data_IF_202239925453
#
_entry.id   IF_202239925453
#
_cell.length_a   1.000
_cell.length_b   1.000
_cell.length_c   1.000
_cell.angle_alpha   90.00
_cell.angle_beta   90.00
_cell.angle_gamma   90.00
#
_symmetry.space_group_name_H-M   'P 1'
#
loop_
_entity.id
_entity.type
_entity.pdbx_description
1 polymer ?
#
# COMPACT_ATOMS: atom_id res chain seq x y z
N UNK A 1 -46.92 -31.41 33.26
CA UNK A 1 -46.35 -30.11 32.55
C UNK A 1 -46.37 -28.80 32.92
N UNK A 2 -45.20 -27.70 32.74
CA UNK A 2 -45.56 -26.49 33.50
C UNK A 2 -45.57 -25.19 31.95
N UNK A 3 -45.85 -24.23 32.13
CA UNK A 3 -45.80 -23.00 31.59
C UNK A 3 -44.60 -22.66 31.25
N UNK A 4 -44.54 -22.66 29.79
CA UNK A 4 -43.41 -21.70 29.80
C UNK A 4 -42.83 -20.50 30.24
N UNK A 5 -43.61 -19.20 30.26
CA UNK A 5 -43.45 -18.31 31.03
C UNK A 5 -43.48 -18.29 32.42
N UNK A 6 -44.73 -18.65 33.42
CA UNK A 6 -45.14 -18.67 34.40
C UNK A 6 -44.19 -19.54 35.20
N UNK A 7 -43.62 -20.67 34.54
CA UNK A 7 -43.23 -22.58 35.37
C UNK A 7 -44.23 -22.74 36.36
N UNK A 8 -45.45 -22.55 36.49
CA UNK A 8 -46.61 -22.89 37.35
C UNK A 8 -46.81 -24.30 36.47
N UNK A 9 -47.23 -25.12 37.04
CA UNK A 9 -47.72 -26.54 36.86
C UNK A 9 -49.45 -26.83 36.18
N UNK A 10 -49.29 -27.53 35.19
CA UNK A 10 -50.71 -27.04 34.85
C UNK A 10 -51.70 -28.24 35.55
N UNK A 11 -52.83 -27.27 35.82
CA UNK A 11 -53.39 -28.40 36.62
C UNK A 11 -55.05 -28.65 36.16
N UNK A 12 -56.12 -29.42 37.13
CA UNK A 12 -57.30 -29.53 36.30
C UNK A 12 -57.86 -28.72 35.65
N UNK A 13 -57.69 -27.51 36.56
CA UNK A 13 -58.69 -26.24 36.56
C UNK A 13 -58.06 -25.22 36.40
N UNK A 14 -56.67 -25.37 35.07
CA UNK A 14 -56.19 -24.44 34.67
C UNK A 14 -56.63 -23.83 33.37
N UNK A 15 -56.57 -22.38 33.20
CA UNK A 15 -57.00 -21.64 32.49
C UNK A 15 -56.42 -22.35 31.08
N UNK A 16 -56.83 -22.35 29.61
CA UNK A 16 -57.02 -22.96 28.49
C UNK A 16 -55.71 -22.65 27.81
N UNK A 17 -54.76 -23.69 27.13
CA UNK A 17 -53.82 -23.75 26.97
C UNK A 17 -53.15 -23.49 25.49
N UNK A 18 -51.81 -22.78 25.42
CA UNK A 18 -51.75 -22.89 23.96
C UNK A 18 -50.33 -23.49 23.53
N UNK A 19 -49.96 -24.17 23.13
CA UNK A 19 -49.11 -25.03 22.13
C UNK A 19 -48.16 -23.91 21.04
N UNK A 20 -46.49 -23.96 21.38
CA UNK A 20 -45.62 -23.29 20.64
C UNK A 20 -45.74 -24.44 19.66
N UNK A 21 -45.84 -24.11 18.25
CA UNK A 21 -45.66 -24.32 16.59
C UNK A 21 -44.23 -24.53 16.56
N UNK A 22 -43.35 -23.55 17.31
CA UNK A 22 -41.65 -23.74 17.36
C UNK A 22 -40.94 -25.21 17.60
N UNK A 23 -39.67 -24.68 17.30
CA UNK A 23 -38.77 -26.02 18.14
C UNK A 23 -39.25 -26.58 19.54
N UNK A 24 -39.46 -25.25 20.23
CA UNK A 24 -39.47 -25.52 21.75
C UNK A 24 -40.79 -26.39 22.18
N UNK A 25 -41.95 -26.43 21.38
CA UNK A 25 -43.28 -27.40 21.39
C UNK A 25 -43.76 -27.30 23.15
N UNK A 26 -43.36 -26.55 23.60
CA UNK A 26 -43.65 -25.60 25.21
C UNK A 26 -45.17 -25.42 25.17
N UNK A 27 -45.87 -25.42 26.24
CA UNK A 27 -47.02 -25.43 26.33
C UNK A 27 -47.16 -23.85 27.22
N UNK A 28 -47.77 -23.48 27.35
CA UNK A 28 -48.23 -21.87 27.86
C UNK A 28 -49.62 -21.65 28.54
N UNK A 29 -49.79 -21.22 29.49
CA UNK A 29 -51.36 -20.91 29.79
C UNK A 29 -51.70 -19.37 29.17
N UNK A 30 -52.93 -19.52 28.38
CA UNK A 30 -53.80 -18.31 27.62
C UNK A 30 -53.59 -16.59 28.18
N UNK A 31 -53.55 -16.78 29.57
CA UNK A 31 -52.97 -15.61 29.97
C UNK A 31 -51.74 -14.94 30.08
N UNK A 32 -51.02 -15.60 30.30
CA UNK A 32 -49.27 -15.61 30.33
C UNK A 32 -49.40 -15.21 28.77
N UNK A 33 -49.13 -15.61 27.77
CA UNK A 33 -49.30 -15.03 26.49
C UNK A 33 -49.44 -14.01 26.30
N UNK A 34 -50.83 -13.53 26.69
CA UNK A 34 -51.61 -12.13 26.62
C UNK A 34 -52.37 -12.28 24.74
N UNK A 35 -52.65 -13.00 24.63
CA UNK A 35 -53.26 -13.91 23.39
C UNK A 35 -54.84 -13.41 23.88
N UNK A 36 -55.55 -12.54 22.98
CA UNK A 36 -56.93 -12.42 22.82
C UNK A 36 -57.49 -13.66 22.65
N UNK A 37 -58.45 -14.24 23.88
CA UNK A 37 -59.53 -15.24 23.47
C UNK A 37 -60.03 -15.87 22.22
N UNK A 38 -60.52 -14.33 21.34
CA UNK A 38 -60.94 -14.79 20.18
C UNK A 38 -59.95 -15.11 18.76
N UNK A 39 -58.78 -14.45 19.10
CA UNK A 39 -57.74 -15.46 18.07
C UNK A 39 -57.51 -16.30 18.29
N UNK A 40 -57.99 -17.34 19.38
CA UNK A 40 -57.24 -18.78 19.98
C UNK A 40 -58.40 -19.80 19.15
N UNK A 41 -59.58 -18.79 19.00
CA UNK A 41 -60.80 -19.78 18.20
C UNK A 41 -60.55 -19.91 16.78
N UNK A 42 -59.73 -19.63 16.04
CA UNK A 42 -59.09 -19.64 14.96
C UNK A 42 -57.28 -20.02 14.81
N UNK A 43 -56.62 -20.17 15.61
CA UNK A 43 -55.43 -21.43 15.77
C UNK A 43 -56.02 -22.63 16.08
N UNK A 44 -55.86 -23.57 14.61
CA UNK A 44 -55.85 -24.89 14.23
C UNK A 44 -57.30 -25.16 13.55
N UNK A 45 -57.91 -23.68 13.36
CA UNK A 45 -58.72 -23.93 12.29
C UNK A 45 -58.30 -23.57 10.48
N UNK A 46 -57.69 -22.76 10.51
CA UNK A 46 -56.89 -22.46 9.06
C UNK A 46 -55.44 -23.54 9.01
N UNK A 47 -55.45 -24.16 8.42
CA UNK A 47 -54.00 -24.79 8.15
C UNK A 47 -53.09 -24.38 7.78
N UNK A 48 -52.17 -24.80 8.46
CA UNK A 48 -50.57 -23.75 8.71
C UNK A 48 -50.27 -22.51 9.49
N UNK A 49 -51.41 -22.07 10.28
CA UNK A 49 -51.69 -20.83 11.12
C UNK A 49 -51.46 -21.46 12.63
N UNK A 50 -50.48 -21.42 13.46
CA UNK A 50 -49.81 -21.95 14.34
C UNK A 50 -49.23 -20.54 15.12
N UNK A 51 -49.65 -20.82 16.63
CA UNK A 51 -48.82 -19.73 17.35
C UNK A 51 -47.32 -20.07 18.19
N UNK A 52 -46.67 -19.14 18.10
CA UNK A 52 -44.84 -19.19 18.28
C UNK A 52 -44.78 -18.11 19.41
N UNK A 53 -44.23 -19.13 20.32
CA UNK A 53 -43.42 -18.27 21.63
C UNK A 53 -42.92 -17.36 21.35
N UNK A 54 -42.32 -16.35 22.12
CA UNK A 54 -41.52 -14.97 21.40
C UNK A 54 -39.87 -15.51 21.28
N UNK A 55 -39.23 -16.35 22.12
CA UNK A 55 -38.26 -17.35 21.82
C UNK A 55 -37.87 -17.95 20.28
N UNK A 56 -39.03 -18.80 20.14
CA UNK A 56 -39.15 -19.14 18.71
C UNK A 56 -39.69 -18.73 17.66
N UNK A 57 -40.05 -17.10 17.63
CA UNK A 57 -40.85 -16.49 16.79
C UNK A 57 -39.19 -15.65 16.02
N UNK A 58 -38.80 -15.06 17.34
CA UNK A 58 -37.70 -14.51 17.53
C UNK A 58 -36.13 -15.35 16.12
N UNK A 59 -36.48 -16.77 16.56
CA UNK A 59 -35.46 -17.55 15.90
C UNK A 59 -35.77 -17.53 14.46
N UNK A 60 -37.13 -17.81 14.20
CA UNK A 60 -37.60 -17.83 12.93
C UNK A 60 -37.80 -16.79 11.91
N UNK A 61 -37.46 -15.57 12.64
CA UNK A 61 -37.60 -14.32 11.99
C UNK A 61 -36.16 -13.86 12.02
N UNK A 62 -34.99 -14.61 12.61
CA UNK A 62 -33.80 -14.81 12.48
C UNK A 62 -33.32 -15.73 11.25
N UNK A 63 -34.13 -16.71 11.14
CA UNK A 63 -33.47 -17.65 9.93
C UNK A 63 -34.68 -16.81 8.60
N UNK A 64 -34.88 -15.89 8.32
CA UNK A 64 -35.37 -15.07 7.55
C UNK A 64 -34.31 -14.80 6.81
N UNK A 65 -34.40 -15.41 5.22
CA UNK A 65 -33.18 -15.16 4.64
C UNK A 65 -32.75 -13.76 3.92
N UNK A 66 -33.31 -13.20 4.01
CA UNK A 66 -33.44 -11.79 4.09
C UNK A 66 -32.41 -11.39 5.46
N UNK A 67 -32.74 -11.26 6.37
CA UNK A 67 -31.93 -10.96 7.37
C UNK A 67 -30.74 -11.51 7.87
N UNK A 68 -31.17 -12.87 7.28
CA UNK A 68 -29.29 -13.19 7.44
C UNK A 68 -28.11 -12.93 6.44
N UNK A 69 -29.03 -12.76 5.49
CA UNK A 69 -27.76 -11.91 4.04
C UNK A 69 -27.64 -10.89 4.67
N UNK A 70 -29.01 -9.51 5.57
CA UNK A 70 -28.30 -8.04 5.97
C UNK A 70 -27.30 -8.23 6.86
N UNK A 71 -27.41 -9.22 7.98
CA UNK A 71 -26.60 -9.16 9.21
C UNK A 71 -24.98 -9.49 8.24
N UNK A 72 -25.43 -10.68 7.74
CA UNK A 72 -23.95 -11.09 6.30
C UNK A 72 -23.00 -9.81 6.30
N UNK A 73 -24.00 -9.17 5.23
CA UNK A 73 -22.92 -7.90 4.52
C UNK A 73 -23.17 -7.48 5.30
N UNK A 74 -23.80 -6.93 6.35
CA UNK A 74 -23.07 -5.72 7.61
C UNK A 74 -22.33 -5.82 8.37
N UNK A 75 -22.04 -7.46 8.80
CA UNK A 75 -20.95 -7.92 9.58
C UNK A 75 -19.75 -7.98 8.47
N UNK A 76 -20.00 -8.65 7.50
CA UNK A 76 -18.68 -8.49 6.72
C UNK A 76 -18.15 -7.69 6.19
N UNK A 77 -19.02 -6.21 5.99
CA UNK A 77 -18.87 -5.02 5.62
C UNK A 77 -18.13 -4.33 6.28
N UNK A 78 -18.24 -4.56 7.63
CA UNK A 78 -17.00 -4.07 8.58
C UNK A 78 -16.12 -4.27 8.78
N UNK A 79 -15.72 -5.91 9.02
CA UNK A 79 -14.61 -6.51 8.79
C UNK A 79 -13.91 -6.44 7.74
N UNK A 80 -14.28 -6.05 6.53
CA UNK A 80 -13.37 -5.48 5.53
C UNK A 80 -13.21 -4.02 5.59
N UNK A 81 -13.66 -3.27 5.97
CA UNK A 81 -13.75 -1.33 6.29
C UNK A 81 -12.50 -1.90 7.78
N UNK A 82 -12.33 -2.40 8.62
CA UNK A 82 -11.49 -2.96 9.43
C UNK A 82 -9.81 -3.21 8.81
N UNK A 83 -10.52 -4.19 8.45
CA UNK A 83 -9.39 -4.86 7.33
C UNK A 83 -8.40 -4.11 6.24
N UNK A 84 -9.54 -3.08 5.77
CA UNK A 84 -8.88 -1.75 4.60
C UNK A 84 -8.05 -0.78 5.77
N UNK A 85 -8.71 -0.71 6.44
CA UNK A 85 -7.91 0.32 7.52
C UNK A 85 -6.57 0.29 8.27
N UNK A 86 -6.81 -1.23 8.75
CA UNK A 86 -5.55 -1.79 9.34
C UNK A 86 -4.40 -2.17 7.89
N UNK A 87 -4.61 -2.31 6.78
CA UNK A 87 -3.71 -2.64 5.88
C UNK A 87 -3.00 -1.35 5.52
N UNK A 88 -4.23 -0.13 5.32
CA UNK A 88 -4.02 1.38 4.78
C UNK A 88 -2.81 1.68 5.63
N UNK A 89 -2.56 1.66 7.00
CA UNK A 89 -2.13 1.94 8.17
C UNK A 89 -0.26 1.34 8.21
N UNK A 90 -0.57 -0.12 7.91
CA UNK A 90 0.57 -0.84 7.85
C UNK A 90 1.17 -0.62 6.81
N UNK A 91 0.73 -0.28 5.71
CA UNK A 91 1.19 0.62 4.29
C UNK A 91 1.78 1.45 4.32
N UNK A 92 0.85 2.33 5.39
CA UNK A 92 1.72 3.99 5.25
C UNK A 92 3.29 4.16 6.48
N UNK A 93 3.13 2.79 7.87
CA UNK A 93 3.93 2.85 8.62
C UNK A 93 5.45 2.27 7.77
N UNK A 94 5.27 0.56 7.32
CA UNK A 94 6.34 -0.01 6.39
C UNK A 94 7.24 1.45 5.61
N UNK A 95 6.18 2.30 4.14
CA UNK A 95 6.75 3.10 3.59
C UNK A 95 7.51 4.61 4.03
N UNK A 96 7.17 4.84 5.48
CA UNK A 96 7.44 5.58 6.27
C UNK A 96 9.03 5.01 6.96
N UNK A 97 8.66 3.77 7.29
CA UNK A 97 9.99 3.32 7.85
C UNK A 97 11.50 2.71 6.86
N UNK A 98 10.46 2.27 5.87
CA UNK A 98 11.77 2.65 4.09
C UNK A 98 12.65 3.40 4.13
N UNK A 99 11.50 4.59 3.94
CA UNK A 99 12.04 5.73 3.79
C UNK A 99 13.30 6.22 5.16
N UNK A 100 12.86 6.26 5.76
CA UNK A 100 13.92 6.53 6.90
C UNK A 100 15.39 5.56 6.89
N UNK A 101 15.13 4.77 6.96
CA UNK A 101 16.10 3.67 6.74
C UNK A 101 16.84 3.61 5.70
N UNK A 102 15.94 4.01 4.39
CA UNK A 102 16.82 4.65 2.71
C UNK A 102 18.04 5.91 3.32
N UNK A 103 16.88 7.11 3.86
CA UNK A 103 17.96 7.95 3.97
C UNK A 103 19.18 8.38 4.59
N UNK A 104 19.14 7.28 5.82
CA UNK A 104 20.01 7.07 6.84
C UNK A 104 21.01 6.62 6.12
N UNK A 105 20.62 5.13 5.74
CA UNK A 105 21.99 4.76 4.76
C UNK A 105 22.69 5.25 3.45
N UNK A 106 21.74 6.47 2.82
CA UNK A 106 21.97 7.29 2.26
C UNK A 106 23.69 8.10 2.64
N UNK A 107 22.98 9.07 3.81
CA UNK A 107 24.10 9.99 4.85
C UNK A 107 25.15 9.19 5.35
N UNK A 108 24.75 7.71 5.71
CA UNK A 108 26.26 7.02 5.93
C UNK A 108 27.12 6.58 4.89
N UNK A 109 26.53 6.92 3.85
CA UNK A 109 27.27 6.40 2.23
C UNK A 109 28.29 7.48 1.84
N UNK A 110 27.29 8.63 1.84
CA UNK A 110 27.54 9.83 1.78
C UNK A 110 29.08 10.49 2.62
N UNK A 111 28.83 10.33 3.62
CA UNK A 111 30.15 10.36 4.86
C UNK A 111 31.20 9.66 4.53
N UNK A 112 30.99 8.31 4.61
CA UNK A 112 32.08 7.11 4.27
C UNK A 112 33.00 8.02 2.86
N UNK A 113 31.99 8.28 2.11
CA UNK A 113 32.76 8.69 0.74
C UNK A 113 33.29 10.29 0.70
N UNK A 114 32.68 10.88 1.91
CA UNK A 114 33.71 12.20 1.76
C UNK A 114 34.87 12.16 2.53
N UNK A 115 34.91 10.85 3.55
CA UNK A 115 36.19 10.81 4.78
C UNK A 115 37.17 10.13 3.12
N UNK A 116 36.86 9.34 2.57
CA UNK A 116 37.36 8.57 1.44
C UNK A 116 38.20 9.73 0.25
N UNK A 117 37.26 10.58 0.32
CA UNK A 117 37.75 11.53 -0.45
C UNK A 117 38.73 12.60 -0.32
N UNK A 118 38.58 12.84 1.26
CA UNK A 118 39.50 14.03 2.02
C UNK A 118 40.85 12.90 2.29
N UNK A 119 40.91 11.70 2.71
CA UNK A 119 41.83 10.87 2.82
C UNK A 119 42.75 10.72 1.79
N UNK A 120 42.10 10.96 0.46
CA UNK A 120 43.22 10.53 -0.48
C UNK A 120 43.77 12.13 -1.19
N UNK A 121 43.08 12.95 -0.96
CA UNK A 121 43.38 14.18 -1.20
C UNK A 121 44.72 14.86 -0.34
N UNK A 122 44.47 14.11 1.38
CA UNK A 122 45.92 14.57 2.37
C UNK A 122 47.15 13.78 1.53
N UNK A 123 46.90 12.60 1.39
CA UNK A 123 47.46 11.28 0.98
C UNK A 123 48.17 12.18 -0.53
N UNK A 124 47.84 12.36 -2.05
CA UNK A 124 48.06 13.50 -2.43
C UNK A 124 49.09 14.92 -2.24
N UNK A 125 48.20 15.44 -1.66
CA UNK A 125 49.53 16.58 -1.19
C UNK A 125 50.95 15.97 -0.42
N UNK A 126 50.82 15.32 0.60
CA UNK A 126 51.76 14.73 1.23
C UNK A 126 53.06 14.28 0.05
N UNK A 127 52.78 13.85 -1.06
CA UNK A 127 53.44 12.66 -1.84
C UNK A 127 53.82 13.94 -2.83
N UNK A 128 52.80 15.24 -3.68
CA UNK A 128 53.17 16.37 -4.01
C UNK A 128 54.72 17.12 -3.34
N UNK A 129 54.49 16.92 -1.87
CA UNK A 129 55.44 17.83 -0.78
C UNK A 129 56.82 17.25 -0.68
N UNK A 130 56.47 15.83 -0.78
CA UNK A 130 57.89 14.85 -0.27
C UNK A 130 58.56 14.81 -1.93
N UNK A 131 58.03 15.12 -3.15
CA UNK A 131 59.00 14.84 -4.33
C UNK A 131 59.01 16.71 -4.54
N UNK A 132 58.64 17.50 -4.15
CA UNK A 132 59.29 18.86 -4.30
C UNK A 132 60.26 18.94 -3.49
N UNK A 133 60.46 18.36 -2.27
CA UNK A 133 61.50 18.27 -1.60
C UNK A 133 63.10 17.69 -2.59
N UNK A 134 62.56 16.61 -3.34
CA UNK A 134 63.64 15.96 -4.12
C UNK A 134 64.01 16.97 -5.40
N UNK A 135 63.05 18.03 -5.36
CA UNK A 135 63.39 18.57 -6.94
C UNK A 135 64.37 20.25 -6.20
N UNK A 136 64.95 20.20 -5.35
CA UNK A 136 65.63 20.86 -4.72
C UNK A 136 67.56 21.24 -5.12
N UNK A 137 68.00 20.23 -5.86
CA UNK A 137 69.33 20.08 -5.59
C UNK A 137 69.67 19.04 -6.84
N UNK A 138 69.48 20.33 -8.27
CA UNK A 138 69.88 20.03 -9.79
C UNK A 138 70.10 21.34 -10.53
N UNK A 139 70.85 21.83 -11.01
CA UNK A 139 70.78 23.49 -11.34
C UNK A 139 70.87 22.99 -13.15
N UNK A 140 70.54 23.95 -13.22
CA UNK A 140 70.48 24.48 -15.13
C UNK A 140 69.86 23.27 -15.69
N UNK A 141 68.64 23.60 -16.88
CA UNK A 141 68.94 24.42 -18.03
C UNK A 141 67.72 24.94 -18.91
N UNK A 142 67.53 26.15 -19.16
CA UNK A 142 66.78 26.89 -19.78
C UNK A 142 66.01 26.38 -21.22
N UNK A 143 65.19 25.70 -21.14
CA UNK A 143 64.06 25.39 -22.39
C UNK A 143 62.97 25.89 -22.52
N UNK A 144 62.51 27.27 -23.22
CA UNK A 144 61.27 27.82 -23.26
C UNK A 144 60.35 26.61 -24.19
N UNK A 145 59.19 26.42 -24.00
CA UNK A 145 58.27 26.40 -24.82
C UNK A 145 56.59 25.91 -24.15
N UNK A 146 56.14 27.22 -25.02
CA UNK A 146 54.97 27.01 -25.37
C UNK A 146 53.82 26.49 -25.02
N UNK A 147 52.97 27.20 -24.11
CA UNK A 147 51.82 26.56 -23.37
C UNK A 147 50.43 26.81 -24.26
N UNK A 148 50.09 25.23 -24.34
CA UNK A 148 48.53 25.59 -24.83
C UNK A 148 48.22 24.31 -24.51
N UNK A 149 47.13 24.48 -23.35
CA UNK A 149 46.37 23.17 -22.29
C UNK A 149 45.28 23.95 -22.24
N UNK A 150 44.11 24.05 -23.56
CA UNK A 150 42.54 24.47 -23.36
C UNK A 150 42.06 23.54 -22.38
N UNK A 151 42.29 24.21 -20.56
CA UNK A 151 41.35 24.05 -20.39
C UNK A 151 39.46 24.12 -20.42
N UNK A 152 39.12 23.71 -21.17
CA UNK A 152 37.89 23.22 -21.39
C UNK A 152 37.12 23.08 -19.97
N UNK A 153 36.80 24.00 -19.32
CA UNK A 153 35.76 24.25 -18.39
C UNK A 153 34.37 24.16 -18.97
N UNK A 154 33.74 23.74 -19.57
CA UNK A 154 32.39 23.79 -20.05
C UNK A 154 31.56 23.67 -18.69
N UNK A 155 30.97 25.28 -18.78
CA UNK A 155 29.78 24.88 -17.73
C UNK A 155 28.53 24.09 -18.02
N UNK A 156 28.49 23.36 -17.20
CA UNK A 156 27.58 22.31 -17.33
C UNK A 156 26.38 23.18 -16.68
N UNK A 157 25.49 23.54 -18.41
CA UNK A 157 23.89 24.23 -17.67
C UNK A 157 23.19 22.78 -17.32
N UNK A 158 22.69 23.48 -16.59
CA UNK A 158 21.79 22.40 -15.93
C UNK A 158 21.24 21.76 -16.68
N UNK A 159 21.17 20.41 -17.46
CA UNK A 159 20.41 19.51 -18.02
C UNK A 159 20.21 18.52 -17.50
N UNK A 160 18.79 18.27 -17.53
CA UNK A 160 18.24 16.84 -16.46
C UNK A 160 18.99 16.04 -17.12
N UNK A 161 19.39 14.57 -16.55
CA UNK A 161 20.07 13.66 -17.16
C UNK A 161 19.40 12.23 -16.45
N UNK A 162 19.10 11.37 -17.47
CA UNK A 162 18.27 10.24 -17.13
C UNK A 162 19.27 9.15 -16.96
N UNK A 163 19.62 7.95 -16.13
CA UNK A 163 20.17 7.10 -16.07
C UNK A 163 19.34 5.70 -16.59
N UNK A 164 19.12 5.15 -17.58
CA UNK A 164 18.78 4.10 -17.76
C UNK A 164 19.44 2.39 -17.26
N UNK A 165 19.12 1.61 -16.49
CA UNK A 165 19.90 0.37 -16.80
C UNK A 165 19.10 -0.84 -17.35
N UNK A 166 19.60 -1.90 -17.46
CA UNK A 166 18.78 -3.58 -17.84
C UNK A 166 17.94 -3.39 -16.14
N UNK A 167 17.09 -4.11 -16.74
CA UNK A 167 16.45 -4.78 -15.11
C UNK A 167 17.14 -6.05 -15.20
N UNK A 168 17.51 -6.76 -15.96
CA UNK A 168 17.98 -8.50 -16.04
C UNK A 168 19.01 -8.34 -17.17
N UNK A 169 19.78 -9.65 -16.65
CA UNK A 169 21.11 -10.12 -18.17
C UNK A 169 20.34 -10.30 -19.16
N UNK A 170 19.23 -10.94 -19.59
CA UNK A 170 18.91 -11.17 -20.41
C UNK A 170 17.98 -9.51 -21.28
N UNK A 171 18.23 -8.56 -21.10
CA UNK A 171 17.65 -7.31 -21.71
C UNK A 171 19.48 -6.47 -22.82
N UNK A 172 19.64 -6.20 -23.78
CA UNK A 172 20.61 -6.05 -24.41
C UNK A 172 21.47 -4.31 -23.56
N UNK A 173 22.56 -4.70 -23.15
CA UNK A 173 22.79 -3.86 -22.23
C UNK A 173 23.70 -2.62 -23.08
N UNK A 174 23.56 -2.19 -24.70
CA UNK A 174 23.12 -0.92 -25.35
C UNK A 174 21.84 -0.53 -25.47
N UNK A 175 21.65 1.15 -25.27
CA UNK A 175 20.87 1.54 -25.19
C UNK A 175 20.71 2.31 -26.75
N UNK A 176 19.77 2.18 -27.61
CA UNK A 176 19.95 3.31 -28.53
C UNK A 176 18.80 4.74 -28.79
N UNK A 177 18.84 5.60 -29.39
CA UNK A 177 17.72 6.76 -29.61
C UNK A 177 16.47 6.46 -29.90
N UNK A 178 16.89 5.35 -30.62
CA UNK A 178 15.32 4.96 -30.94
C UNK A 178 14.43 4.35 -29.90
N UNK A 179 15.24 3.05 -29.55
CA UNK A 179 14.72 2.38 -28.59
C UNK A 179 14.35 2.86 -27.17
N UNK A 180 14.36 4.42 -26.84
CA UNK A 180 13.81 4.99 -26.17
C UNK A 180 12.95 5.76 -26.26
N UNK A 181 12.94 6.28 -28.06
CA UNK A 181 11.68 7.01 -28.82
C UNK A 181 10.18 5.97 -28.89
N UNK A 182 10.97 4.65 -28.72
CA UNK A 182 9.75 3.77 -29.06
C UNK A 182 9.10 3.27 -27.69
N UNK A 183 10.00 3.49 -26.51
CA UNK A 183 9.21 3.22 -25.48
C UNK A 183 8.92 4.03 -24.35
N UNK A 184 8.87 5.80 -25.18
CA UNK A 184 8.68 7.06 -24.86
C UNK A 184 7.20 7.61 -25.68
N UNK A 185 6.43 7.86 -25.11
CA UNK A 185 5.41 8.65 -26.12
C UNK A 185 5.80 10.18 -25.96
N UNK A 186 6.77 10.42 -27.18
CA UNK A 186 7.31 11.97 -27.60
C UNK A 186 6.53 12.66 -27.72
N UNK A 187 4.79 12.62 -28.46
CA UNK A 187 3.66 13.77 -28.24
C UNK A 187 3.41 14.20 -27.18
N UNK A 188 3.08 12.86 -26.17
CA UNK A 188 2.84 13.62 -24.65
C UNK A 188 3.47 14.74 -24.34
N UNK A 189 4.99 14.45 -24.11
CA UNK A 189 5.86 14.80 -22.90
C UNK A 189 7.21 16.03 -22.95
N UNK A 190 6.60 16.76 -24.58
CA UNK A 190 7.64 17.96 -24.69
C UNK A 190 9.62 17.50 -24.39
N UNK A 191 9.19 15.98 -24.52
CA UNK A 191 10.60 16.07 -24.09
C UNK A 191 11.83 15.68 -25.45
N UNK A 192 12.58 16.44 -25.60
CA UNK A 192 13.34 16.72 -26.54
C UNK A 192 14.88 15.49 -26.28
N UNK A 193 14.84 14.26 -26.32
CA UNK A 193 16.45 13.58 -26.49
C UNK A 193 17.36 14.40 -26.93
N UNK A 194 18.55 15.22 -26.55
CA UNK A 194 19.76 15.60 -26.87
C UNK A 194 20.79 14.88 -27.76
N UNK A 195 20.78 13.78 -26.61
CA UNK A 195 22.31 12.45 -26.79
C UNK A 195 21.54 11.52 -26.40
N UNK A 196 22.08 10.58 -26.78
CA UNK A 196 22.20 9.06 -26.03
C UNK A 196 23.54 8.49 -25.72
N UNK A 197 24.31 8.45 -23.91
CA UNK A 197 25.79 7.66 -24.41
C UNK A 197 25.39 6.12 -23.45
N UNK A 198 26.12 5.23 -24.74
CA UNK A 198 25.85 4.10 -23.71
C UNK A 198 27.16 4.21 -22.32
N UNK A 199 26.62 3.83 -21.38
CA UNK A 199 27.81 3.00 -20.50
C UNK A 199 27.95 1.98 -19.70
N UNK A 200 28.28 1.46 -19.27
CA UNK A 200 28.69 0.11 -18.26
C UNK A 200 27.68 0.26 -17.42
N UNK A 201 27.02 -1.13 -18.55
CA UNK A 201 25.61 -1.47 -17.91
C UNK A 201 24.42 -0.70 -18.03
N UNK A 202 24.53 0.53 -19.06
CA UNK A 202 23.33 0.62 -19.54
C UNK A 202 23.73 2.11 -20.33
N UNK A 203 22.45 3.11 -20.38
CA UNK A 203 22.67 4.52 -20.99
C UNK A 203 22.45 5.47 -20.66
N UNK A 204 22.98 6.37 -20.92
CA UNK A 204 22.62 7.87 -20.07
C UNK A 204 21.83 8.82 -21.27
N UNK A 205 20.94 9.23 -20.95
CA UNK A 205 20.11 10.06 -21.55
C UNK A 205 20.31 11.25 -21.14
N UNK A 206 20.66 12.17 -22.12
CA UNK A 206 20.69 13.83 -21.97
C UNK A 206 19.18 14.44 -22.77
N UNK A 207 18.09 14.85 -21.46
CA UNK A 207 17.35 15.38 -22.31
C UNK A 207 17.14 16.97 -21.79
N UNK A 208 16.57 17.63 -23.14
CA UNK A 208 16.21 18.84 -22.98
C UNK A 208 14.32 19.03 -22.96
N UNK A 209 14.24 19.78 -21.58
CA UNK A 209 12.82 20.23 -21.75
C UNK A 209 12.78 21.26 -22.59
N UNK A 210 11.63 21.48 -23.23
CA UNK A 210 11.15 22.51 -23.87
C UNK A 210 10.05 22.97 -23.29
N UNK A 211 10.03 24.08 -21.97
CA UNK A 211 8.77 24.04 -21.35
C UNK A 211 8.96 25.47 -22.29
N UNK A 212 7.93 25.29 -23.03
CA UNK A 212 7.00 26.56 -23.92
C UNK A 212 5.47 26.78 -22.68
N UNK A 213 5.90 27.54 -22.23
CA UNK A 213 4.57 27.85 -21.65
C UNK A 213 3.79 28.52 -22.08
N UNK A 214 2.07 27.87 -22.55
CA UNK A 214 1.69 28.95 -23.54
C UNK A 214 1.07 30.42 -22.93
N UNK A 215 1.51 30.99 -22.79
CA UNK A 215 0.34 32.54 -22.56
C UNK A 215 -1.06 32.73 -22.62
#
# INVERSE_FOLDING_TARGET
MVCGISKEKFTRTSPATLSCYGICKRQFHMPCCNVPVDVTKYLGKIPGLGWYCVDCYAALKSCNPEFVKNLAEEGVGNVIKEISSLAKKLTKDIAKNLTELVSKRLEDLQEDLRKKISMAAVQKITEINVNRSVCSNTTTTSVSNTGNNNLFSTKLKSSSALIIKPKDSSQNNSVNKADILNAMDPVGSNIQISSVKNIRDGGLVNALLNLEFPN
#
